data_IF_990568137348
#
_entry.id   IF_990568137348
#
_cell.length_a   1.000
_cell.length_b   1.000
_cell.length_c   1.000
_cell.angle_alpha   90.00
_cell.angle_beta   90.00
_cell.angle_gamma   90.00
#
_symmetry.space_group_name_H-M   'P 1'
#
loop_
_entity.id
_entity.type
_entity.pdbx_description
1 polymer ?
#
# COMPACT_ATOMS: atom_id res chain seq x y z
N UNK A 1 8.55 -9.59 14.03
CA UNK A 1 8.14 -9.18 12.55
C UNK A 1 9.07 -8.11 12.61
N UNK A 2 9.97 -7.85 11.59
CA UNK A 2 10.85 -6.75 11.41
C UNK A 2 10.87 -6.63 9.76
N UNK A 3 12.10 -5.75 9.18
CA UNK A 3 11.93 -5.34 7.93
C UNK A 3 12.47 -5.85 6.97
N UNK A 4 13.76 -6.95 7.13
CA UNK A 4 14.54 -8.05 6.77
C UNK A 4 13.45 -9.19 6.09
N UNK A 5 12.55 -9.28 7.60
CA UNK A 5 11.52 -10.46 7.45
C UNK A 5 10.24 -9.62 6.37
N UNK A 6 10.12 -8.98 6.36
CA UNK A 6 8.52 -8.05 5.64
C UNK A 6 9.43 -8.01 4.09
N UNK A 7 10.95 -7.47 3.65
CA UNK A 7 10.99 -7.63 2.47
C UNK A 7 11.23 -8.47 1.98
N UNK A 8 11.83 -9.98 2.60
CA UNK A 8 11.53 -11.20 2.01
C UNK A 8 10.34 -11.76 1.71
N UNK A 9 9.28 -11.31 2.65
CA UNK A 9 7.96 -11.91 2.34
C UNK A 9 7.20 -11.36 1.22
N UNK A 10 7.81 -9.96 1.27
CA UNK A 10 7.25 -9.30 -0.63
C UNK A 10 8.04 -10.07 -1.68
N UNK A 11 9.37 -10.66 -1.69
CA UNK A 11 9.97 -10.93 -2.39
C UNK A 11 9.66 -12.17 -3.14
N UNK A 12 9.60 -13.67 -2.33
CA UNK A 12 8.45 -14.70 -1.71
C UNK A 12 7.07 -14.39 -2.34
N UNK A 13 6.51 -13.47 -2.87
CA UNK A 13 5.28 -13.39 -3.19
C UNK A 13 4.15 -13.88 -1.65
N UNK A 14 4.93 -13.37 -0.74
CA UNK A 14 3.67 -13.94 0.53
C UNK A 14 2.48 -11.97 1.08
N UNK A 15 3.46 -11.16 0.91
CA UNK A 15 2.87 -10.48 0.46
C UNK A 15 2.58 -9.25 -0.57
N UNK A 16 1.58 -9.50 -1.16
CA UNK A 16 1.03 -9.29 -2.00
C UNK A 16 0.05 -8.13 -2.32
N UNK A 17 -0.03 -7.53 -1.46
CA UNK A 17 -1.11 -6.11 -1.34
C UNK A 17 -0.69 -5.46 -0.60
N UNK A 18 -0.74 -3.94 -0.57
CA UNK A 18 -0.84 -2.87 0.32
C UNK A 18 -1.27 -3.17 1.39
N UNK A 19 -2.32 -3.86 1.55
CA UNK A 19 -3.01 -4.05 3.23
C UNK A 19 -2.14 -4.94 3.92
N UNK A 20 -1.77 -5.93 3.70
CA UNK A 20 -0.89 -6.90 4.07
C UNK A 20 0.14 -6.33 4.68
N UNK A 21 1.34 -5.57 3.31
CA UNK A 21 2.76 -4.65 3.65
C UNK A 21 2.06 -3.71 5.03
N UNK A 22 0.90 -3.02 4.86
CA UNK A 22 0.58 -2.44 6.10
C UNK A 22 0.63 -3.12 7.51
N UNK A 23 -0.17 -4.31 7.57
CA UNK A 23 -0.40 -5.53 8.42
C UNK A 23 1.11 -5.40 9.15
N UNK A 24 1.52 -6.13 8.54
CA UNK A 24 2.96 -6.39 8.99
C UNK A 24 3.69 -5.29 9.56
N UNK A 25 3.90 -4.29 8.94
CA UNK A 25 4.76 -2.89 9.50
C UNK A 25 3.91 -2.45 10.39
N UNK A 26 2.79 -2.90 10.88
CA UNK A 26 2.15 -1.96 12.04
C UNK A 26 2.12 -3.12 13.07
N UNK A 27 2.07 -4.80 12.62
CA UNK A 27 2.75 -5.45 13.64
C UNK A 27 4.05 -5.35 14.38
N UNK A 28 5.33 -4.96 13.55
CA UNK A 28 6.20 -4.63 13.73
C UNK A 28 6.85 -3.53 15.20
N UNK A 29 5.79 -2.34 14.20
CA UNK A 29 6.02 -1.10 15.42
C UNK A 29 4.98 -1.29 16.64
N UNK A 30 3.52 -2.16 16.38
CA UNK A 30 2.99 -2.60 17.81
C UNK A 30 4.49 -3.92 18.96
N UNK A 31 4.92 -4.35 18.06
CA UNK A 31 5.77 -5.26 19.13
C UNK A 31 7.16 -3.99 19.71
N UNK A 32 7.02 -3.75 18.92
CA UNK A 32 8.17 -2.50 19.22
C UNK A 32 8.23 -1.73 20.80
N UNK A 33 6.35 -1.27 20.22
CA UNK A 33 6.03 -0.63 21.89
C UNK A 33 4.93 -1.60 23.01
N UNK A 34 5.03 -2.46 22.58
CA UNK A 34 4.77 -3.43 23.55
C UNK A 34 5.76 -4.20 24.76
N UNK A 35 7.14 -4.26 24.05
CA UNK A 35 8.28 -4.50 24.61
C UNK A 35 8.94 -3.71 25.06
N UNK A 36 9.09 -2.12 24.62
CA UNK A 36 9.92 -1.50 25.25
C UNK A 36 9.03 -0.69 26.29
N UNK A 37 9.78 -0.06 27.44
CA UNK A 37 9.14 0.35 28.42
C UNK A 37 9.18 2.19 28.03
N UNK A 38 8.04 3.15 27.79
CA UNK A 38 7.89 4.14 27.27
C UNK A 38 9.00 5.14 27.83
N UNK A 39 9.92 4.99 28.56
CA UNK A 39 11.27 5.68 28.81
C UNK A 39 12.38 6.01 27.91
N UNK A 40 12.25 4.82 27.43
CA UNK A 40 13.21 4.34 26.80
C UNK A 40 13.46 5.14 25.28
N UNK A 41 14.60 5.79 24.38
CA UNK A 41 14.35 6.22 23.27
C UNK A 41 13.72 4.98 22.29
N UNK A 42 14.14 3.60 22.05
CA UNK A 42 13.08 3.33 21.13
C UNK A 42 11.89 3.10 21.27
N UNK A 43 11.29 3.01 22.40
CA UNK A 43 9.83 3.58 22.40
C UNK A 43 9.52 5.00 21.95
N UNK A 44 10.07 5.43 22.19
CA UNK A 44 9.90 7.22 21.46
C UNK A 44 10.09 7.56 19.63
N UNK A 45 10.97 6.33 19.26
CA UNK A 45 11.52 6.61 18.18
C UNK A 45 10.03 5.87 16.81
N UNK A 46 9.84 4.49 17.87
CA UNK A 46 9.10 3.55 17.07
C UNK A 46 7.32 3.41 17.01
N UNK A 47 7.09 5.04 17.95
CA UNK A 47 5.91 5.57 18.01
C UNK A 47 5.95 7.06 16.85
N UNK A 48 7.42 7.52 16.72
CA UNK A 48 7.15 8.56 15.73
C UNK A 48 6.86 8.03 14.15
N UNK A 49 8.41 6.86 14.20
CA UNK A 49 7.94 6.21 12.82
C UNK A 49 6.62 6.12 12.70
N UNK A 50 5.85 5.13 13.32
CA UNK A 50 4.80 4.31 12.95
C UNK A 50 3.86 5.71 12.34
N UNK A 51 4.15 6.82 13.07
CA UNK A 51 3.17 7.58 12.78
C UNK A 51 3.33 8.01 11.09
N UNK A 52 4.97 8.37 10.82
CA UNK A 52 5.60 8.68 9.39
C UNK A 52 4.76 7.68 8.41
N UNK A 53 5.23 6.75 8.97
CA UNK A 53 5.05 5.48 7.66
C UNK A 53 3.27 5.01 7.77
N UNK A 54 3.01 5.64 8.49
CA UNK A 54 1.25 5.41 8.64
C UNK A 54 0.51 6.73 7.09
N UNK A 55 1.16 8.09 7.73
CA UNK A 55 1.26 8.86 6.40
C UNK A 55 1.60 8.24 4.82
N UNK A 56 2.63 8.05 4.95
CA UNK A 56 3.53 7.64 3.78
C UNK A 56 2.73 6.26 3.21
N UNK A 57 2.30 5.32 3.43
CA UNK A 57 1.28 4.79 3.43
C UNK A 57 0.10 4.96 2.69
N UNK A 58 -1.19 5.70 3.65
CA UNK A 58 -1.74 6.80 3.09
C UNK A 58 -1.98 7.26 1.52
N UNK A 59 -0.73 8.41 1.52
CA UNK A 59 -0.33 9.17 0.42
C UNK A 59 -0.25 7.79 -0.72
N UNK A 60 0.63 6.78 -0.58
CA UNK A 60 1.04 5.41 -1.50
C UNK A 60 -0.41 5.37 -2.20
N UNK A 61 -1.53 4.62 -0.98
CA UNK A 61 -2.88 3.83 -1.54
C UNK A 61 -3.95 5.09 -2.13
N UNK A 62 -3.55 6.41 -1.68
CA UNK A 62 -4.20 7.46 -2.49
C UNK A 62 -3.88 7.60 -4.03
N UNK A 63 -2.59 7.81 -4.42
CA UNK A 63 -1.48 7.13 -5.37
C UNK A 63 -2.19 6.45 -6.26
N UNK A 64 -2.41 4.83 -5.65
CA UNK A 64 -2.71 4.35 -6.32
C UNK A 64 -4.26 3.75 -6.98
N UNK A 65 -4.48 4.59 -6.11
CA UNK A 65 -6.10 4.51 -6.80
C UNK A 65 -6.23 4.80 -7.71
N UNK A 66 -5.71 6.42 -7.83
CA UNK A 66 -5.89 7.53 -8.68
C UNK A 66 -5.61 6.76 -10.18
N UNK A 67 -4.75 6.29 -10.05
CA UNK A 67 -3.80 5.55 -11.74
C UNK A 67 -4.89 4.59 -11.36
N UNK A 68 -5.66 4.03 -11.23
CA UNK A 68 -6.68 2.35 -11.19
C UNK A 68 -7.68 2.96 -11.55
N UNK A 69 -8.56 4.39 -11.36
CA UNK A 69 -9.29 5.19 -11.52
C UNK A 69 -8.90 5.77 -13.26
N UNK A 70 -8.07 6.07 -13.33
CA UNK A 70 -7.58 6.84 -14.74
C UNK A 70 -7.38 5.54 -15.80
N UNK A 71 -6.72 4.04 -15.22
CA UNK A 71 -6.81 3.17 -16.38
C UNK A 71 -8.36 2.53 -16.55
N UNK A 72 -9.00 2.89 -15.77
CA UNK A 72 -11.04 1.79 -15.81
C UNK A 72 -11.19 2.78 -17.21
N UNK A 73 -11.08 4.35 -16.84
CA UNK A 73 -11.78 5.26 -17.50
C UNK A 73 -11.03 5.40 -18.73
N UNK A 74 -9.75 4.73 -18.52
CA UNK A 74 -9.18 5.28 -20.32
C UNK A 74 -9.61 3.38 -21.18
N UNK A 75 -9.75 2.46 -20.26
CA UNK A 75 -10.14 1.45 -20.98
C UNK A 75 -11.73 1.40 -21.41
N UNK A 76 -12.96 2.38 -20.41
CA UNK A 76 -14.08 2.52 -21.16
C UNK A 76 -14.17 3.61 -22.29
N UNK A 77 -13.42 4.41 -22.06
CA UNK A 77 -13.53 5.22 -23.29
C UNK A 77 -13.08 4.08 -24.80
N UNK A 78 -11.32 3.50 -24.70
CA UNK A 78 -11.46 2.68 -25.66
C UNK A 78 -12.55 1.82 -25.99
N UNK A 79 -13.36 0.90 -25.57
CA UNK A 79 -14.64 -0.04 -25.65
C UNK A 79 -15.73 1.23 -26.13
N UNK A 80 -15.59 1.94 -26.23
CA UNK A 80 -16.59 3.18 -26.56
C UNK A 80 -16.36 2.98 -28.09
N UNK A 81 -15.25 3.80 -28.51
CA UNK A 81 -14.76 4.02 -29.60
C UNK A 81 -14.84 2.99 -30.59
N UNK A 82 -14.44 1.73 -29.79
CA UNK A 82 -14.56 0.44 -30.89
C UNK A 82 -16.08 0.01 -31.37
N UNK A 83 -17.16 0.17 -30.65
CA UNK A 83 -18.28 0.14 -30.32
C UNK A 83 -19.09 1.25 -31.69
N UNK A 84 -18.44 1.91 -31.58
CA UNK A 84 -18.70 3.21 -32.41
C UNK A 84 -18.71 2.88 -33.78
N UNK A 85 -17.19 2.40 -34.25
CA UNK A 85 -16.66 2.07 -35.51
C UNK A 85 -17.45 1.20 -35.82
N UNK A 86 -17.91 0.46 -35.26
CA UNK A 86 -18.62 -1.27 -35.77
C UNK A 86 -19.89 -1.04 -36.14
N UNK A 87 -21.01 0.23 -35.57
CA UNK A 87 -22.01 0.69 -36.45
C UNK A 87 -21.58 1.31 -37.70
N UNK A 88 -20.50 2.24 -37.62
CA UNK A 88 -20.67 2.74 -39.11
C UNK A 88 -20.30 1.71 -39.97
N UNK A 89 -20.11 0.50 -40.04
CA UNK A 89 -19.59 0.03 -40.91
C UNK A 89 -20.50 -0.72 -41.61
N UNK A 90 -22.26 -0.92 -40.88
CA UNK A 90 -23.06 -1.20 -41.61
C UNK A 90 -24.41 -0.40 -41.99
#
# INVERSE_FOLDING_TARGET
>A
MDLSTIKKNIESGIIQTTTEFQRDVMLMFQNALMYNRKEHDVYRMAREMRNDVLEQIQSFISTQLMVQNTERDSKALRMKGESQKVKTLQ
#
